data_IF_605158275954
#
_entry.id   IF_605158275954
#
_cell.length_a   1.000
_cell.length_b   1.000
_cell.length_c   1.000
_cell.angle_alpha   90.00
_cell.angle_beta   90.00
_cell.angle_gamma   90.00
#
_symmetry.space_group_name_H-M   'P 1'
#
loop_
_entity.id
_entity.type
_entity.pdbx_description
1 polymer ?
#
# COMPACT_ATOMS: atom_id res chain seq x y z
N UNK A 1 66.04 -18.50 -62.58
CA UNK A 1 65.41 -18.07 -62.03
C UNK A 1 64.40 -17.73 -61.37
N UNK A 2 63.40 -18.75 -60.48
CA UNK A 2 62.18 -18.29 -60.13
C UNK A 2 61.94 -17.59 -59.20
N UNK A 3 61.61 -15.91 -58.96
CA UNK A 3 61.51 -15.96 -57.62
C UNK A 3 60.01 -16.32 -57.13
N UNK A 4 59.97 -16.41 -56.16
CA UNK A 4 58.57 -16.65 -55.03
C UNK A 4 57.96 -15.46 -54.56
N UNK A 5 56.82 -15.09 -54.56
CA UNK A 5 56.08 -13.98 -54.30
C UNK A 5 55.46 -14.48 -53.14
N UNK A 6 55.60 -13.99 -51.57
CA UNK A 6 54.96 -14.34 -50.41
C UNK A 6 53.91 -13.63 -50.35
N UNK A 7 52.92 -13.60 -50.58
CA UNK A 7 51.01 -12.64 -50.13
C UNK A 7 50.98 -13.24 -48.42
N UNK A 8 51.34 -11.97 -47.91
CA UNK A 8 50.99 -11.81 -46.37
C UNK A 8 49.69 -11.37 -46.63
N UNK A 9 48.37 -11.92 -46.21
CA UNK A 9 46.80 -12.05 -46.10
C UNK A 9 47.01 -11.51 -44.35
N UNK A 10 46.79 -10.00 -44.17
CA UNK A 10 46.38 -9.83 -42.63
C UNK A 10 44.91 -9.66 -42.46
N UNK A 11 44.50 -10.16 -41.78
CA UNK A 11 43.14 -10.65 -41.20
C UNK A 11 42.72 -9.93 -40.08
N UNK A 12 42.24 -8.37 -40.53
CA UNK A 12 41.77 -8.00 -39.21
C UNK A 12 40.36 -8.31 -38.49
N UNK A 13 40.96 -8.53 -37.31
CA UNK A 13 39.68 -9.22 -36.41
C UNK A 13 38.81 -7.93 -35.84
N UNK A 14 37.97 -7.96 -36.39
CA UNK A 14 36.51 -6.89 -35.90
C UNK A 14 36.29 -7.60 -34.29
N UNK A 15 36.74 -6.58 -33.29
CA UNK A 15 36.65 -6.59 -32.10
C UNK A 15 34.77 -6.23 -32.11
N UNK A 16 33.97 -7.26 -31.74
CA UNK A 16 32.23 -6.74 -31.64
C UNK A 16 32.54 -6.15 -30.04
N UNK A 17 32.53 -4.53 -29.99
CA UNK A 17 32.22 -3.84 -28.87
C UNK A 17 30.86 -4.44 -28.39
N UNK A 18 30.71 -5.74 -27.22
CA UNK A 18 29.48 -5.51 -26.31
C UNK A 18 29.05 -4.50 -25.93
N UNK A 19 28.25 -3.23 -26.25
CA UNK A 19 27.67 -2.50 -25.86
C UNK A 19 26.68 -3.06 -24.10
N UNK A 20 27.42 -2.61 -23.48
CA UNK A 20 27.09 -3.11 -22.06
C UNK A 20 25.34 -2.62 -22.14
N UNK A 21 24.37 -3.41 -21.68
CA UNK A 21 23.09 -3.03 -21.89
C UNK A 21 22.52 -2.04 -20.52
N UNK A 22 21.75 -0.68 -20.51
CA UNK A 22 21.65 0.12 -19.50
C UNK A 22 20.72 -0.66 -18.50
N UNK A 23 21.19 -0.50 -17.01
CA UNK A 23 20.37 -1.20 -16.09
C UNK A 23 19.49 -0.48 -15.99
N UNK A 24 18.20 -1.64 -15.57
CA UNK A 24 16.87 -1.39 -15.19
C UNK A 24 16.68 -1.67 -14.06
N UNK A 25 15.79 -1.36 -13.46
CA UNK A 25 15.15 -1.07 -12.43
C UNK A 25 13.45 -1.85 -12.02
N UNK A 26 13.34 -2.78 -11.11
CA UNK A 26 12.02 -2.78 -11.46
C UNK A 26 11.36 -3.04 -9.90
N UNK A 27 9.98 -2.76 -9.50
CA UNK A 27 9.29 -2.64 -8.75
C UNK A 27 8.11 -3.62 -7.91
N UNK A 28 7.38 -4.03 -7.34
CA UNK A 28 6.76 -4.82 -7.40
C UNK A 28 6.42 -4.66 -5.37
N UNK A 29 5.12 -5.15 -5.11
CA UNK A 29 4.35 -4.98 -3.90
C UNK A 29 3.31 -6.07 -3.49
N UNK A 30 4.04 -6.88 -2.22
CA UNK A 30 3.24 -7.49 -2.35
C UNK A 30 1.52 -7.87 -2.26
N UNK A 31 1.12 -7.02 -1.57
CA UNK A 31 -0.35 -6.14 -2.16
C UNK A 31 -0.70 -5.34 -2.49
N UNK A 32 -1.44 -5.69 -3.50
CA UNK A 32 -2.48 -3.85 -3.62
C UNK A 32 -3.35 -3.16 -2.82
N UNK A 33 -3.59 -3.80 -1.74
CA UNK A 33 -4.35 -3.31 -1.01
C UNK A 33 -3.92 -4.12 0.46
N UNK A 34 -4.11 -3.04 1.56
CA UNK A 34 -3.33 -3.43 3.16
C UNK A 34 -4.51 -2.44 4.07
N UNK A 35 -4.45 -3.38 4.95
CA UNK A 35 -5.02 -2.46 6.37
C UNK A 35 -4.05 -1.22 6.87
N UNK A 36 -4.58 -0.42 7.36
CA UNK A 36 -3.85 0.77 7.96
C UNK A 36 -3.12 -0.04 9.57
N UNK A 37 -1.78 0.25 9.40
CA UNK A 37 -1.02 -0.39 10.39
C UNK A 37 -0.31 -1.55 10.21
N UNK A 38 -0.60 -1.73 9.43
CA UNK A 38 -0.38 -3.45 8.61
C UNK A 38 0.84 -3.32 7.85
N UNK A 39 1.87 -3.59 7.56
CA UNK A 39 3.15 -3.97 6.96
C UNK A 39 3.03 -4.79 5.75
N UNK A 40 3.90 -4.28 4.45
CA UNK A 40 3.78 -4.69 3.33
C UNK A 40 4.99 -4.97 2.42
N UNK A 41 5.50 -5.80 2.00
CA UNK A 41 7.34 -5.99 1.17
C UNK A 41 6.51 -5.65 0.09
N UNK A 42 7.83 -4.43 -0.28
CA UNK A 42 8.09 -4.28 -1.86
C UNK A 42 9.76 -4.88 -1.92
N UNK A 43 9.47 -5.28 -3.22
CA UNK A 43 10.50 -6.04 -3.66
C UNK A 43 10.83 -5.82 -5.34
N UNK A 44 12.16 -5.62 -5.83
CA UNK A 44 12.41 -5.50 -6.98
C UNK A 44 13.67 -6.61 -7.25
N UNK A 45 13.98 -5.92 -8.66
CA UNK A 45 15.25 -6.39 -9.37
C UNK A 45 16.23 -5.29 -9.99
N UNK A 46 17.43 -4.77 -9.54
CA UNK A 46 18.57 -4.01 -10.28
C UNK A 46 19.39 -4.94 -11.79
N UNK A 47 18.91 -4.88 -12.95
CA UNK A 47 19.71 -5.73 -13.92
C UNK A 47 21.23 -5.16 -13.43
N UNK A 48 21.96 -6.38 -13.90
CA UNK A 48 23.26 -5.90 -13.86
C UNK A 48 23.85 -5.47 -12.64
N UNK A 49 23.31 -5.75 -11.16
CA UNK A 49 23.21 -5.44 -10.24
C UNK A 49 24.49 -6.08 -9.17
N UNK A 50 25.19 -5.46 -8.34
CA UNK A 50 26.07 -6.37 -7.53
C UNK A 50 25.32 -6.49 -6.31
N UNK A 51 26.26 -7.44 -5.38
CA UNK A 51 26.24 -7.33 -3.95
C UNK A 51 26.08 -5.72 -3.04
N UNK A 52 24.93 -5.36 -2.54
CA UNK A 52 25.06 -4.48 -1.03
C UNK A 52 25.42 -3.08 -2.23
N UNK A 53 24.81 -2.75 -3.69
CA UNK A 53 23.88 -1.80 -3.84
C UNK A 53 22.63 -1.27 -3.28
N UNK A 54 23.15 -0.13 -2.80
CA UNK A 54 21.97 0.33 -1.98
C UNK A 54 20.71 0.88 -3.12
N UNK A 55 19.37 0.63 -3.40
CA UNK A 55 17.89 1.16 -4.13
C UNK A 55 17.21 2.15 -3.04
N UNK A 56 16.79 2.63 -2.93
CA UNK A 56 16.05 3.71 -2.60
C UNK A 56 14.47 3.40 -3.22
N UNK A 57 13.06 3.02 -2.21
CA UNK A 57 12.13 3.85 -2.82
C UNK A 57 11.57 5.12 -2.21
N UNK A 58 11.02 5.54 -3.01
CA UNK A 58 10.17 7.02 -2.49
C UNK A 58 9.04 6.48 -2.80
N UNK A 59 7.82 6.77 -1.73
CA UNK A 59 6.68 7.03 -1.49
C UNK A 59 5.82 8.40 -1.82
N UNK A 60 5.14 8.62 -2.52
CA UNK A 60 3.58 9.76 -2.47
C UNK A 60 2.80 9.12 -2.02
N UNK A 61 2.62 10.00 -0.68
CA UNK A 61 1.34 9.65 -0.27
C UNK A 61 0.11 10.66 -0.74
N UNK A 62 -1.05 10.03 -0.29
CA UNK A 62 -2.13 10.73 -0.86
C UNK A 62 -1.76 12.23 -0.15
N UNK A 63 -2.54 13.36 -0.61
CA UNK A 63 -2.41 14.26 -0.05
C UNK A 63 -1.46 15.27 0.00
N UNK A 64 -0.58 14.63 -0.99
CA UNK A 64 0.61 15.43 -1.29
C UNK A 64 1.37 15.18 -2.74
N UNK A 65 1.96 16.19 -2.79
CA UNK A 65 2.67 15.87 -4.60
C UNK A 65 4.15 15.28 -4.47
N UNK A 66 4.50 15.73 -3.63
CA UNK A 66 6.15 15.28 -3.16
C UNK A 66 6.38 14.02 -2.64
N UNK A 67 6.84 13.30 -3.79
CA UNK A 67 7.70 11.73 -3.21
C UNK A 67 8.87 12.20 -2.12
N UNK A 68 8.78 11.08 -1.05
CA UNK A 68 9.80 11.25 -0.04
C UNK A 68 10.42 9.70 -0.36
N UNK A 69 11.60 9.40 0.29
CA UNK A 69 12.29 8.57 0.65
C UNK A 69 12.18 7.65 1.64
N UNK A 70 11.08 6.66 1.82
CA UNK A 70 10.64 5.86 2.77
C UNK A 70 11.11 4.91 3.19
N UNK A 71 12.14 4.34 2.28
CA UNK A 71 12.78 3.05 2.70
C UNK A 71 14.09 2.81 1.76
N UNK A 72 15.32 1.94 2.28
CA UNK A 72 16.01 1.56 1.43
C UNK A 72 16.21 0.09 1.38
N UNK A 73 16.89 -0.64 0.44
CA UNK A 73 17.08 -1.67 0.19
C UNK A 73 18.99 -2.03 0.00
N UNK A 74 19.36 -3.04 0.47
CA UNK A 74 20.92 -3.82 -0.40
C UNK A 74 20.33 -4.64 -1.44
N UNK A 75 21.11 -4.65 -2.24
CA UNK A 75 20.66 -5.72 -3.54
C UNK A 75 21.53 -6.90 -3.13
N UNK A 76 21.23 -7.97 -3.43
CA UNK A 76 21.69 -9.32 -3.60
C UNK A 76 22.75 -9.52 -4.63
N UNK A 77 23.66 -10.61 -4.37
CA UNK A 77 24.58 -11.06 -5.62
C UNK A 77 23.83 -11.06 -7.03
N UNK A 78 22.65 -11.41 -7.11
CA UNK A 78 21.91 -10.90 -8.11
C UNK A 78 21.33 -10.31 -8.99
N UNK A 79 21.37 -9.11 -7.58
CA UNK A 79 20.76 -7.26 -7.83
C UNK A 79 19.07 -7.42 -7.47
N UNK A 80 18.48 -8.85 -6.68
CA UNK A 80 17.60 -8.71 -6.27
C UNK A 80 17.35 -7.56 -5.35
N UNK A 81 16.22 -7.34 -4.72
CA UNK A 81 16.33 -6.52 -3.32
C UNK A 81 14.62 -6.24 -2.52
N UNK A 82 14.69 -6.03 -1.58
CA UNK A 82 13.33 -6.23 -0.41
C UNK A 82 13.55 -5.16 0.36
N UNK A 83 12.12 -4.46 0.46
CA UNK A 83 12.10 -3.84 1.98
C UNK A 83 10.45 -3.78 2.82
N UNK A 84 9.96 -4.02 3.49
CA UNK A 84 9.19 -3.52 4.53
C UNK A 84 8.78 -2.14 4.27
N UNK A 85 7.55 -2.13 4.45
CA UNK A 85 7.19 -0.55 4.29
C UNK A 85 5.62 -0.55 4.97
N UNK A 86 5.02 0.67 5.56
CA UNK A 86 4.07 0.48 6.84
C UNK A 86 2.99 1.54 5.75
N UNK A 87 1.98 1.88 4.98
CA UNK A 87 1.46 2.85 4.20
C UNK A 87 0.45 3.81 5.34
N UNK A 88 0.64 4.75 5.79
CA UNK A 88 -0.27 5.36 6.48
C UNK A 88 -1.60 6.16 5.82
N UNK A 89 -1.27 5.94 4.10
CA UNK A 89 -2.80 6.15 3.16
C UNK A 89 -2.89 5.56 2.24
N UNK A 90 -3.04 5.71 0.64
CA UNK A 90 -3.14 5.52 -0.73
C UNK A 90 -1.34 6.16 -0.74
N UNK A 91 -0.64 5.25 -1.15
CA UNK A 91 0.58 5.58 -1.55
C UNK A 91 1.21 5.51 -2.95
N UNK A 92 1.72 5.89 -3.82
CA UNK A 92 2.59 5.49 -5.15
C UNK A 92 3.93 5.20 -4.45
N UNK A 93 4.49 4.12 -4.65
CA UNK A 93 5.78 4.26 -4.80
C UNK A 93 6.41 4.22 -6.16
N UNK A 94 7.94 4.25 -5.96
CA UNK A 94 8.93 4.17 -6.86
C UNK A 94 10.13 3.65 -6.42
N UNK A 95 10.82 3.11 -7.09
CA UNK A 95 12.12 2.59 -6.61
C UNK A 95 13.54 3.29 -7.31
N UNK A 96 14.64 3.71 -6.54
CA UNK A 96 15.00 4.96 -7.55
C UNK A 96 16.94 4.31 -7.30
N UNK A 97 17.50 3.74 -8.45
CA UNK A 97 18.93 3.81 -8.20
C UNK A 97 19.95 4.66 -9.05
N UNK A 98 20.91 5.72 -8.86
CA UNK A 98 21.46 6.58 -9.52
C UNK A 98 20.21 7.04 -10.09
N UNK A 99 20.47 7.35 -11.47
CA UNK A 99 19.31 8.23 -12.41
C UNK A 99 18.52 6.90 -12.69
N UNK A 100 18.44 5.61 -12.45
CA UNK A 100 17.25 4.62 -13.22
C UNK A 100 15.91 4.59 -11.63
N UNK A 101 15.18 4.64 -12.77
CA UNK A 101 13.76 4.74 -11.68
C UNK A 101 13.08 3.48 -12.58
N UNK A 102 12.49 2.60 -11.68
CA UNK A 102 11.56 1.79 -11.61
C UNK A 102 9.81 2.16 -12.46
N UNK A 103 9.10 1.47 -12.95
CA UNK A 103 7.44 2.08 -12.70
C UNK A 103 7.07 2.02 -11.38
N UNK A 104 6.04 2.84 -11.17
CA UNK A 104 5.19 3.42 -10.21
C UNK A 104 4.44 1.89 -9.84
N UNK A 105 4.30 1.92 -8.56
CA UNK A 105 3.66 0.79 -7.93
C UNK A 105 2.33 1.52 -6.46
N UNK A 106 1.14 1.73 -7.45
CA UNK A 106 -0.13 1.99 -6.70
C UNK A 106 -0.68 1.33 -5.46
N UNK A 107 -0.37 1.43 -4.04
CA UNK A 107 -1.05 0.74 -2.88
C UNK A 107 -1.92 1.35 -2.14
N UNK A 108 -3.07 0.96 -1.97
CA UNK A 108 -4.35 1.42 -1.14
C UNK A 108 -4.81 0.87 0.14
N UNK A 109 -4.84 2.19 0.91
CA UNK A 109 -5.24 1.37 2.20
C UNK A 109 -6.66 1.38 2.84
N UNK A 110 -6.76 0.79 3.54
CA UNK A 110 -8.02 0.03 4.50
C UNK A 110 -8.09 0.92 5.40
N UNK A 111 -8.69 1.55 6.11
CA UNK A 111 -8.80 2.53 7.17
C UNK A 111 -9.58 0.80 8.22
N UNK A 112 -8.83 1.00 9.58
CA UNK A 112 -9.13 -0.53 10.62
C UNK A 112 -10.72 0.10 11.02
N UNK A 113 -11.76 -0.08 11.29
CA UNK A 113 -12.59 0.16 11.69
C UNK A 113 -13.34 -1.15 12.67
N UNK A 114 -13.46 -0.59 14.02
CA UNK A 114 -14.10 -1.21 14.98
C UNK A 114 -15.36 -0.83 15.74
N UNK A 115 -16.43 -1.99 16.24
CA UNK A 115 -17.45 -1.59 16.56
C UNK A 115 -17.95 -2.01 18.07
N UNK A 116 -17.88 -1.78 19.22
CA UNK A 116 -18.18 -2.02 20.47
C UNK A 116 -19.42 -1.47 20.82
N UNK A 117 -20.45 -2.21 21.68
CA UNK A 117 -21.26 -1.83 22.38
C UNK A 117 -21.36 -2.06 24.39
N UNK A 118 -21.80 -1.07 24.87
CA UNK A 118 -22.43 -1.00 26.43
C UNK A 118 -23.21 -0.87 26.51
N UNK A 119 -24.49 -1.73 27.33
CA UNK A 119 -25.27 -1.54 27.28
C UNK A 119 -26.42 -1.02 25.95
N UNK A 120 -27.33 0.03 26.00
CA UNK A 120 -27.88 0.28 24.89
C UNK A 120 -26.89 1.29 23.61
N UNK A 121 -25.78 1.61 24.00
CA UNK A 121 -25.03 2.59 22.90
C UNK A 121 -23.77 1.61 22.58
N UNK A 122 -23.99 1.96 20.94
CA UNK A 122 -22.79 1.86 20.56
C UNK A 122 -22.13 2.92 20.17
N UNK A 123 -20.43 2.08 19.93
CA UNK A 123 -19.44 3.14 19.58
C UNK A 123 -18.76 2.49 18.06
N UNK A 124 -18.83 3.64 17.45
CA UNK A 124 -18.13 3.43 16.44
C UNK A 124 -17.08 3.72 16.31
N UNK A 125 -15.58 3.17 16.26
CA UNK A 125 -13.93 4.07 15.84
C UNK A 125 -13.81 3.42 14.02
N UNK A 126 -13.20 3.97 13.76
CA UNK A 126 -12.04 4.30 12.44
C UNK A 126 -10.49 4.88 12.71
N UNK A 127 -9.77 4.00 12.43
CA UNK A 127 -8.65 4.18 12.75
C UNK A 127 -7.51 4.20 11.70
N UNK A 128 -7.29 5.59 11.21
CA UNK A 128 -6.60 5.89 9.87
C UNK A 128 -4.91 6.67 10.27
N UNK A 129 -4.51 7.13 9.16
CA UNK A 129 -3.81 7.95 9.71
C UNK A 129 -3.86 9.37 9.29
N UNK A 130 -5.76 9.86 9.43
CA UNK A 130 -5.73 11.31 9.04
C UNK A 130 -7.39 10.84 9.35
N UNK A 131 -7.64 12.34 10.21
CA UNK A 131 -9.22 12.25 10.60
C UNK A 131 -10.30 12.27 9.22
N UNK A 132 -11.15 11.16 10.38
CA UNK A 132 -11.98 11.19 9.36
C UNK A 132 -13.46 11.67 9.67
N UNK A 133 -13.29 12.60 10.82
CA UNK A 133 -14.47 13.50 11.44
C UNK A 133 -15.45 13.89 10.15
N UNK A 134 -16.53 14.44 10.26
CA UNK A 134 -17.36 14.63 9.58
C UNK A 134 -17.96 13.72 8.16
N UNK A 135 -16.81 12.38 8.40
CA UNK A 135 -17.14 11.52 7.47
C UNK A 135 -18.36 10.39 8.27
N UNK A 136 -18.69 9.50 6.83
CA UNK A 136 -20.23 8.28 7.74
C UNK A 136 -19.66 7.18 7.96
N UNK A 137 -19.94 6.71 8.92
CA UNK A 137 -19.73 5.00 8.28
C UNK A 137 -21.39 4.24 8.06
N UNK A 138 -21.85 3.40 7.86
CA UNK A 138 -23.27 2.57 8.02
C UNK A 138 -22.57 1.20 8.81
N UNK A 139 -23.64 1.65 9.74
CA UNK A 139 -24.31 0.37 10.90
C UNK A 139 -25.03 -0.73 10.26
N UNK A 140 -24.31 -1.38 10.28
CA UNK A 140 -25.20 -2.57 9.45
C UNK A 140 -26.14 -3.51 9.91
N UNK A 141 -27.02 -4.57 9.65
CA UNK A 141 -27.00 -5.72 10.16
C UNK A 141 -27.54 -6.92 9.20
N UNK A 142 -26.81 -7.90 9.38
CA UNK A 142 -27.00 -9.21 9.02
C UNK A 142 -28.38 -9.91 8.69
N UNK A 143 -29.04 -9.79 7.17
CA UNK A 143 -30.89 -10.71 6.85
C UNK A 143 -30.11 -11.77 6.38
N UNK A 144 -30.70 -12.78 7.58
CA UNK A 144 -30.50 -14.29 7.55
C UNK A 144 -31.14 -15.05 6.07
N UNK A 145 -32.59 -14.51 5.60
CA UNK A 145 -33.39 -14.70 4.74
C UNK A 145 -32.82 -14.55 3.52
N UNK A 146 -32.10 -12.78 3.51
CA UNK A 146 -31.67 -12.67 1.98
C UNK A 146 -30.16 -12.95 2.02
N UNK A 147 -29.39 -13.52 3.13
CA UNK A 147 -27.77 -13.98 3.17
C UNK A 147 -27.40 -12.38 3.20
N UNK A 148 -27.56 -11.33 2.95
CA UNK A 148 -27.56 -9.75 2.75
C UNK A 148 -27.02 -8.93 4.61
N UNK A 149 -26.36 -8.05 3.99
CA UNK A 149 -26.17 -7.24 4.91
C UNK A 149 -27.12 -5.78 4.80
N UNK A 150 -27.84 -5.51 5.97
CA UNK A 150 -28.84 -4.34 5.15
C UNK A 150 -28.17 -3.23 6.26
N UNK A 151 -28.10 -1.68 5.69
CA UNK A 151 -27.98 -0.76 6.28
C UNK A 151 -29.19 -0.49 7.24
N UNK A 152 -28.69 -0.07 9.01
CA UNK A 152 -29.70 0.02 9.98
C UNK A 152 -29.60 1.41 10.06
N UNK A 153 -28.62 2.05 10.08
CA UNK A 153 -28.19 3.14 10.75
C UNK A 153 -26.68 4.02 10.02
N UNK A 154 -27.14 5.44 9.85
CA UNK A 154 -25.64 6.53 8.78
C UNK A 154 -25.40 7.32 10.42
N UNK A 155 -23.94 6.62 10.50
CA UNK A 155 -23.37 7.48 11.61
C UNK A 155 -22.64 8.35 11.70
N UNK A 156 -22.53 9.31 11.63
CA UNK A 156 -21.42 10.51 11.36
C UNK A 156 -20.21 10.50 12.37
N UNK A 157 -19.17 10.01 11.74
CA UNK A 157 -18.55 10.58 12.97
C UNK A 157 -17.71 12.05 13.69
N UNK A 158 -17.68 12.11 14.69
CA UNK A 158 -17.85 13.43 15.22
C UNK A 158 -16.91 13.81 16.47
N UNK A 159 -16.21 12.73 16.71
CA UNK A 159 -15.01 13.24 17.44
C UNK A 159 -13.45 12.45 16.62
N UNK A 160 -12.09 13.00 17.20
CA UNK A 160 -11.07 12.34 17.05
C UNK A 160 -10.34 12.69 18.00
N UNK A 161 -9.46 11.17 18.01
CA UNK A 161 -8.22 11.51 19.46
C UNK A 161 -6.78 10.96 18.69
N UNK A 162 -5.87 11.41 19.11
CA UNK A 162 -4.86 10.54 18.84
C UNK A 162 -4.32 8.91 18.78
N UNK A 163 -4.15 8.44 18.16
CA UNK A 163 -3.85 7.17 18.12
C UNK A 163 -2.54 7.10 19.30
N UNK A 164 -1.97 5.94 19.14
CA UNK A 164 -0.67 5.29 19.67
C UNK A 164 0.50 5.84 19.45
N UNK A 165 0.81 6.14 17.87
CA UNK A 165 1.60 6.88 17.45
C UNK A 165 1.36 7.48 16.33
N UNK A 166 1.91 8.61 16.61
CA UNK A 166 1.90 9.63 15.00
C UNK A 166 2.39 8.54 13.53
N UNK A 167 1.60 8.82 12.23
CA UNK A 167 0.43 9.66 12.21
C UNK A 167 -1.24 9.54 12.61
N UNK A 168 -0.99 8.34 13.50
CA UNK A 168 -2.05 7.43 14.09
C UNK A 168 -3.63 8.08 14.29
N UNK A 169 -4.54 8.38 13.75
CA UNK A 169 -5.98 8.55 14.69
C UNK A 169 -7.38 8.12 14.81
N UNK A 170 -8.05 8.42 15.88
CA UNK A 170 -9.06 7.30 15.96
C UNK A 170 -10.52 8.53 16.12
N UNK A 171 -11.16 8.09 14.64
CA UNK A 171 -12.24 8.95 14.56
C UNK A 171 -13.50 7.93 15.03
N UNK A 172 -14.46 9.03 16.04
CA UNK A 172 -15.56 7.94 16.92
C UNK A 172 -16.42 8.77 16.51
N UNK A 173 -17.99 8.04 16.50
CA UNK A 173 -19.00 8.69 17.36
C UNK A 173 -19.77 7.14 18.07
N UNK A 174 -20.67 7.72 19.00
CA UNK A 174 -21.61 7.26 19.88
C UNK A 174 -22.81 7.24 19.39
N UNK A 175 -23.88 6.03 19.41
CA UNK A 175 -25.07 6.10 18.82
C UNK A 175 -26.08 4.76 19.59
N UNK A 176 -27.21 5.12 19.54
CA UNK A 176 -28.36 4.55 20.08
C UNK A 176 -28.67 3.51 18.58
N UNK A 177 -29.08 2.08 18.96
CA UNK A 177 -29.98 1.50 17.96
C UNK A 177 -30.39 0.44 18.82
N UNK A 178 -32.15 -0.05 18.28
CA UNK A 178 -32.32 -1.09 19.03
C UNK A 178 -32.84 -2.17 18.00
N UNK A 179 -31.97 -3.62 18.69
CA UNK A 179 -32.21 -4.48 17.93
C UNK A 179 -32.20 -6.15 18.56
N UNK A 180 -32.73 -6.52 17.93
CA UNK A 180 -33.09 -8.11 18.41
C UNK A 180 -31.80 -8.56 18.98
N UNK A 181 -31.83 -9.39 20.18
CA UNK A 181 -30.47 -9.92 20.47
C UNK A 181 -30.02 -11.35 19.78
N UNK A 182 -28.91 -11.23 19.51
CA UNK A 182 -27.96 -12.18 18.65
C UNK A 182 -27.95 -11.66 16.98
N UNK A 183 -28.53 -10.72 16.95
CA UNK A 183 -28.71 -10.23 15.29
C UNK A 183 -26.82 -9.92 15.03
N UNK A 184 -26.46 -10.14 13.93
CA UNK A 184 -24.94 -9.97 13.88
C UNK A 184 -25.23 -8.59 12.87
N UNK A 185 -24.21 -7.74 13.02
CA UNK A 185 -23.89 -6.35 13.08
C UNK A 185 -23.15 -6.13 12.65
N UNK A 186 -22.21 -5.25 11.60
CA UNK A 186 -21.09 -5.02 11.62
C UNK A 186 -21.13 -3.27 10.85
N UNK A 187 -20.02 -2.51 10.83
CA UNK A 187 -20.04 -1.18 9.91
C UNK A 187 -19.24 -1.13 9.24
N UNK A 188 -19.51 -0.42 7.95
CA UNK A 188 -18.80 -0.25 6.69
C UNK A 188 -18.54 0.94 6.13
N UNK A 189 -17.00 1.18 5.90
CA UNK A 189 -17.07 2.71 5.05
C UNK A 189 -16.99 2.61 4.30
N UNK A 190 -17.57 3.56 3.42
CA UNK A 190 -17.69 3.09 1.92
C UNK A 190 -16.34 4.35 1.01
N UNK A 191 -16.24 3.59 -0.03
CA UNK A 191 -15.14 4.26 -0.96
C UNK A 191 -15.50 6.03 -0.89
N UNK A 192 -16.93 6.09 -1.00
CA UNK A 192 -17.13 8.07 -1.14
C UNK A 192 -16.62 8.55 0.16
N UNK A 193 -16.80 7.97 1.18
CA UNK A 193 -16.51 8.16 2.35
C UNK A 193 -15.54 8.03 3.15
N UNK A 194 -14.40 7.16 2.63
CA UNK A 194 -13.21 6.99 2.44
C UNK A 194 -12.69 7.65 1.88
N UNK A 195 -12.52 8.26 0.96
CA UNK A 195 -11.93 9.25 -0.34
C UNK A 195 -11.33 9.87 0.43
N UNK A 196 -10.20 10.80 -0.05
CA UNK A 196 -9.17 10.32 -1.25
C UNK A 196 -8.25 9.30 -1.02
N UNK A 197 -8.08 9.12 0.22
CA UNK A 197 -7.06 8.39 0.64
C UNK A 197 -6.63 6.87 1.37
N UNK A 198 -8.17 6.47 1.42
CA UNK A 198 -8.14 5.31 1.69
C UNK A 198 -9.90 4.81 0.92
N UNK A 199 -9.38 2.92 1.13
CA UNK A 199 -10.52 2.53 0.46
C UNK A 199 -12.09 1.86 1.41
N UNK A 200 -13.14 1.16 0.39
CA UNK A 200 -13.86 0.72 1.22
C UNK A 200 -13.31 -0.49 2.76
N UNK A 201 -14.35 -0.05 3.23
CA UNK A 201 -13.21 -1.28 4.45
C UNK A 201 -14.86 -1.74 5.00
N UNK A 202 -14.91 -2.44 6.12
CA UNK A 202 -15.93 -3.13 7.06
C UNK A 202 -15.16 -3.87 8.53
N UNK A 203 -16.00 -3.29 9.33
CA UNK A 203 -15.60 -4.00 10.56
C UNK A 203 -15.81 -5.26 10.84
N UNK A 204 -15.05 -6.24 11.81
CA UNK A 204 -15.58 -7.57 12.37
C UNK A 204 -16.78 -7.42 12.25
N UNK A 205 -17.62 -8.51 12.65
CA UNK A 205 -19.59 -9.01 13.03
C UNK A 205 -19.37 -8.62 14.24
N UNK A 206 -19.91 -8.03 15.11
CA UNK A 206 -20.25 -7.98 16.41
C UNK A 206 -21.99 -8.87 16.25
N UNK A 207 -22.37 -9.42 17.58
CA UNK A 207 -23.60 -9.93 18.15
C UNK A 207 -24.27 -8.85 18.60
N UNK A 208 -25.51 -8.26 19.10
CA UNK A 208 -26.36 -7.39 19.32
C UNK A 208 -26.80 -8.01 20.61
#
# INVERSE_FOLDING_TARGET
>A
MKTLAIALALGAALATAASAAAPTLTLASSASVVAYGKPLTLSGQLSGGKLSQTVGVDGTVCGTSRATKVTSAKTTATGAYSAAVTPTGATTYQATYKNVKSASVPVTVKPVLALSRSGATWTAKVTAGQALTGKAVLFQRYVKLHKRWKQVKRVLLTATTPGPAKPTVVSSATFAAKLARGTRVRLLITAAQAAPCYVTATSPSLRA
#
